data_IF_062467461747
#
_entry.id   IF_062467461747
#
_cell.length_a   1.000
_cell.length_b   1.000
_cell.length_c   1.000
_cell.angle_alpha   90.00
_cell.angle_beta   90.00
_cell.angle_gamma   90.00
#
_symmetry.space_group_name_H-M   'P 1'
#
loop_
_entity.id
_entity.type
_entity.pdbx_description
1 polymer ?
#
# COMPACT_ATOMS: atom_id res chain seq x y z
N UNK A 1 2.70 29.44 40.53
CA UNK A 1 1.39 29.29 39.62
C UNK A 1 2.02 28.36 38.31
N UNK A 2 0.77 27.32 39.01
CA UNK A 2 1.08 25.55 38.92
C UNK A 2 0.86 25.43 37.21
N UNK A 3 1.48 25.13 36.40
CA UNK A 3 1.35 24.75 34.91
C UNK A 3 0.68 23.71 35.23
N UNK A 4 -0.61 23.51 33.84
CA UNK A 4 -1.60 22.12 33.69
C UNK A 4 -1.21 21.66 32.91
N UNK A 5 -0.59 20.63 32.80
CA UNK A 5 -0.40 19.83 31.25
C UNK A 5 -1.20 19.20 31.03
N UNK A 6 -2.22 19.85 29.75
CA UNK A 6 -3.17 18.81 29.30
C UNK A 6 -2.85 17.56 28.29
N UNK A 7 -3.39 16.92 29.05
CA UNK A 7 -2.76 15.14 28.25
C UNK A 7 -4.10 15.09 27.07
N UNK A 8 -3.40 14.84 26.14
CA UNK A 8 -4.35 14.58 24.93
C UNK A 8 -5.39 13.13 24.80
N UNK A 9 -6.41 13.56 24.58
CA UNK A 9 -7.55 12.39 24.51
C UNK A 9 -7.07 10.98 23.79
N UNK A 10 -7.35 9.74 24.09
CA UNK A 10 -7.08 9.07 23.43
C UNK A 10 -8.04 8.59 22.47
N UNK A 11 -7.76 8.63 21.07
CA UNK A 11 -8.28 8.16 20.19
C UNK A 11 -9.52 7.04 19.87
N UNK A 12 -11.07 6.93 20.47
CA UNK A 12 -11.13 6.33 20.00
C UNK A 12 -11.73 5.33 18.87
N UNK A 13 -11.25 4.18 18.53
CA UNK A 13 -11.31 3.49 17.59
C UNK A 13 -11.29 1.76 18.01
N UNK A 14 -11.62 1.86 19.35
CA UNK A 14 -12.64 0.55 19.42
C UNK A 14 -13.82 0.08 19.00
N UNK A 15 -14.03 -0.20 17.90
CA UNK A 15 -15.69 -0.99 17.05
C UNK A 15 -15.65 -2.06 16.35
N UNK A 16 -15.46 -3.19 17.47
CA UNK A 16 -16.30 -4.47 16.41
C UNK A 16 -16.51 -4.78 15.31
N UNK A 17 -16.30 -5.01 14.80
CA UNK A 17 -16.84 -5.62 13.39
C UNK A 17 -17.82 -6.72 13.78
N UNK A 18 -18.95 -6.91 13.39
CA UNK A 18 -20.39 -7.76 13.56
C UNK A 18 -20.60 -7.82 12.05
N UNK A 19 -20.57 -9.08 11.28
CA UNK A 19 -20.64 -9.46 9.91
C UNK A 19 -21.99 -9.38 9.51
N UNK A 20 -22.26 -8.42 8.60
CA UNK A 20 -23.82 -8.40 7.67
C UNK A 20 -23.75 -9.62 6.57
N UNK A 21 -24.57 -10.36 7.39
CA UNK A 21 -25.19 -11.47 6.38
C UNK A 21 -26.17 -11.01 5.50
N UNK A 22 -26.64 -11.16 4.30
CA UNK A 22 -28.35 -10.62 3.87
C UNK A 22 -27.87 -11.16 2.39
N UNK A 23 -28.45 -12.71 1.77
CA UNK A 23 -28.68 -13.31 0.73
C UNK A 23 -29.62 -11.64 0.02
N UNK A 24 -29.38 -11.56 -1.14
CA UNK A 24 -30.64 -11.24 -1.79
C UNK A 24 -30.50 -11.83 -3.61
N UNK A 25 -30.85 -12.44 -4.90
CA UNK A 25 -31.21 -12.57 -5.36
C UNK A 25 -31.44 -11.67 -6.80
N UNK A 26 -30.82 -10.91 -7.58
CA UNK A 26 -30.96 -10.22 -8.71
C UNK A 26 -30.79 -9.88 -9.72
N UNK A 27 -31.24 -10.21 -11.06
CA UNK A 27 -30.85 -10.88 -12.71
C UNK A 27 -30.98 -9.39 -12.66
N UNK A 28 -29.69 -8.44 -13.87
CA UNK A 28 -29.46 -7.64 -14.22
C UNK A 28 -29.46 -7.79 -15.88
N UNK A 29 -30.21 -7.58 -16.85
CA UNK A 29 -29.79 -7.25 -18.04
C UNK A 29 -28.77 -6.10 -18.88
N UNK A 30 -27.56 -6.92 -19.87
CA UNK A 30 -27.08 -6.42 -20.30
C UNK A 30 -27.07 -5.40 -21.24
N UNK A 31 -26.13 -4.34 -21.12
CA UNK A 31 -26.08 -2.82 -21.66
C UNK A 31 -24.41 -2.67 -22.20
N UNK A 32 -24.13 -2.79 -23.17
CA UNK A 32 -22.73 -2.46 -23.24
C UNK A 32 -22.45 -1.01 -23.84
N UNK A 33 -21.42 -0.44 -22.66
CA UNK A 33 -21.20 0.20 -22.67
C UNK A 33 -19.42 0.36 -22.07
N UNK A 34 -18.45 0.21 -23.33
CA UNK A 34 -17.42 -0.24 -22.98
C UNK A 34 -16.37 1.12 -21.64
N UNK A 35 -16.57 1.29 -21.08
CA UNK A 35 -16.28 2.18 -20.00
C UNK A 35 -14.80 1.41 -19.57
N UNK A 36 -13.64 2.02 -19.47
CA UNK A 36 -12.05 1.68 -19.09
C UNK A 36 -12.37 1.58 -17.48
N UNK A 37 -12.84 0.23 -17.21
CA UNK A 37 -12.94 0.04 -15.33
C UNK A 37 -11.44 0.37 -14.72
N UNK A 38 -11.30 0.77 -13.98
CA UNK A 38 -9.82 0.87 -13.66
C UNK A 38 -10.00 -0.29 -12.64
N UNK A 39 -8.53 -0.50 -12.40
CA UNK A 39 -8.67 -1.95 -12.08
C UNK A 39 -8.93 -2.16 -9.97
N UNK A 40 -10.36 -1.90 -10.03
CA UNK A 40 -10.49 -1.55 -8.44
C UNK A 40 -10.70 -2.57 -7.37
N UNK A 41 -10.42 -4.04 -8.23
CA UNK A 41 -10.89 -5.23 -6.99
C UNK A 41 -9.40 -6.38 -6.72
N UNK A 42 -8.02 -5.99 -6.89
CA UNK A 42 -7.10 -6.64 -6.50
C UNK A 42 -5.98 -6.28 -5.31
N UNK A 43 -6.75 -6.17 -4.46
CA UNK A 43 -5.67 -5.83 -3.60
C UNK A 43 -5.62 -5.07 -2.05
N UNK A 44 -6.10 -7.15 -1.61
CA UNK A 44 -7.06 -6.88 -0.38
C UNK A 44 -5.77 -7.18 1.08
N UNK A 45 -4.66 -7.30 1.46
CA UNK A 45 -4.14 -7.15 2.57
C UNK A 45 -3.26 -6.00 2.39
N UNK A 46 -2.86 -5.64 1.62
CA UNK A 46 -1.67 -4.31 1.54
C UNK A 46 -2.27 -2.94 1.46
N UNK A 47 -3.00 -2.75 0.28
CA UNK A 47 -4.43 -1.57 -0.03
C UNK A 47 -5.23 -1.71 0.76
N UNK A 48 -5.59 -2.43 1.13
CA UNK A 48 -6.85 -2.25 2.38
C UNK A 48 -6.64 -1.76 3.85
N UNK A 49 -5.41 -2.70 4.28
CA UNK A 49 -4.62 -1.73 5.53
C UNK A 49 -4.05 -0.48 5.41
N UNK A 50 -3.42 -0.22 4.18
CA UNK A 50 -3.33 1.46 3.87
C UNK A 50 -4.75 1.95 3.69
N UNK A 51 -5.96 1.36 2.84
CA UNK A 51 -6.70 2.32 2.62
C UNK A 51 -7.70 3.14 4.21
N UNK A 52 -7.60 2.15 4.95
CA UNK A 52 -7.82 2.36 6.02
C UNK A 52 -7.02 3.77 6.95
N UNK A 53 -5.75 3.84 6.24
CA UNK A 53 -4.81 4.50 6.85
C UNK A 53 -4.71 6.02 6.72
N UNK A 54 -4.86 6.27 4.70
CA UNK A 54 -4.19 7.38 4.05
C UNK A 54 -5.41 8.38 4.57
N UNK A 55 -6.16 8.59 5.55
CA UNK A 55 -7.10 9.29 5.48
C UNK A 55 -6.74 10.53 6.94
N UNK A 56 -5.50 9.56 7.50
CA UNK A 56 -4.79 10.69 8.63
C UNK A 56 -3.35 11.32 8.37
N UNK A 57 -2.62 10.69 7.16
CA UNK A 57 -1.72 11.35 6.97
C UNK A 57 -2.16 12.89 5.93
N UNK A 58 -2.39 13.87 6.23
CA UNK A 58 -2.66 15.22 6.06
C UNK A 58 -2.65 16.30 7.17
N UNK A 59 -1.48 16.74 7.20
CA UNK A 59 -0.96 18.28 7.57
C UNK A 59 -1.67 19.14 7.07
N UNK A 60 -3.17 19.36 8.07
CA UNK A 60 -3.80 20.79 7.40
C UNK A 60 -4.97 20.36 6.55
N UNK A 61 -6.51 20.11 6.87
CA UNK A 61 -7.31 20.60 6.39
C UNK A 61 -7.70 20.52 4.60
N UNK A 62 -6.88 19.48 4.42
CA UNK A 62 -7.26 19.67 2.60
C UNK A 62 -6.95 18.55 2.47
N UNK A 63 -7.70 17.07 2.10
CA UNK A 63 -7.45 16.14 1.58
C UNK A 63 -6.77 15.72 -0.17
N UNK A 64 -5.54 16.18 0.09
CA UNK A 64 -4.40 15.47 -0.64
C UNK A 64 -3.87 13.93 -0.61
N UNK A 65 -4.86 13.33 -0.82
CA UNK A 65 -4.57 11.59 -0.47
C UNK A 65 -3.47 11.50 -1.33
N UNK A 66 -2.14 10.62 -0.50
CA UNK A 66 -1.20 10.08 -1.41
C UNK A 66 -1.51 8.99 -2.54
N UNK A 67 -1.44 9.06 -3.85
CA UNK A 67 -1.65 8.47 -4.79
C UNK A 67 -0.98 7.33 -4.64
N UNK A 68 -1.34 5.78 -4.48
CA UNK A 68 -0.89 4.38 -4.75
C UNK A 68 -0.38 4.66 -6.43
N UNK A 69 1.10 4.84 -6.56
CA UNK A 69 1.55 4.57 -7.37
C UNK A 69 1.68 2.71 -8.30
N UNK A 70 2.16 1.98 -7.26
CA UNK A 70 2.08 0.29 -7.54
C UNK A 70 1.51 -0.13 -6.72
N UNK A 71 1.02 -0.71 -6.90
CA UNK A 71 0.11 -2.16 -5.71
C UNK A 71 0.56 -3.32 -6.12
N UNK A 72 -0.37 -4.53 -7.40
CA UNK A 72 0.35 -5.26 -7.85
C UNK A 72 0.82 -5.11 -9.27
N UNK A 73 1.85 -5.96 -9.80
CA UNK A 73 2.51 -5.97 -10.78
C UNK A 73 2.44 -7.30 -11.58
N UNK A 74 2.50 -7.45 -13.06
CA UNK A 74 2.64 -8.81 -13.63
C UNK A 74 3.87 -9.26 -13.61
N UNK A 75 4.65 -10.15 -13.67
CA UNK A 75 6.06 -11.12 -13.77
C UNK A 75 6.27 -10.47 -15.17
N UNK A 76 5.38 -10.72 -16.27
CA UNK A 76 6.31 -10.20 -17.40
C UNK A 76 6.55 -7.96 -17.02
N UNK A 77 5.84 -7.34 -16.38
CA UNK A 77 5.63 -5.84 -16.33
C UNK A 77 7.11 -5.99 -15.41
N UNK A 78 7.27 -6.82 -14.35
CA UNK A 78 8.72 -6.78 -13.77
C UNK A 78 9.94 -7.13 -14.27
N UNK A 79 9.86 -8.43 -15.50
CA UNK A 79 10.60 -8.80 -16.24
C UNK A 79 11.08 -7.62 -17.07
N UNK A 80 9.91 -6.92 -17.83
CA UNK A 80 10.86 -5.36 -18.63
C UNK A 80 11.21 -4.38 -17.73
N UNK A 81 11.22 -4.44 -16.67
CA UNK A 81 11.61 -3.17 -15.23
C UNK A 81 12.69 -3.82 -15.16
N UNK A 82 13.09 -5.21 -15.16
CA UNK A 82 14.71 -5.59 -15.14
C UNK A 82 15.20 -5.73 -16.28
N UNK A 83 14.82 -5.81 -17.16
CA UNK A 83 15.23 -5.91 -18.38
C UNK A 83 15.92 -4.07 -18.70
N UNK A 84 15.04 -3.48 -18.50
CA UNK A 84 15.33 -1.92 -18.47
C UNK A 84 16.20 -1.26 -17.70
N UNK A 85 16.30 -2.04 -16.76
CA UNK A 85 17.40 -1.12 -15.49
C UNK A 85 16.87 -0.64 -14.49
N UNK A 86 15.27 -0.58 -14.71
CA UNK A 86 14.48 0.12 -13.77
C UNK A 86 13.88 -0.70 -12.55
N UNK A 87 14.31 -2.19 -12.50
CA UNK A 87 14.18 -3.03 -11.37
C UNK A 87 15.68 -3.76 -11.28
N UNK A 88 16.36 -3.99 -10.04
CA UNK A 88 17.42 -4.95 -10.17
C UNK A 88 16.71 -6.35 -9.72
N UNK A 89 15.66 -6.95 -9.30
CA UNK A 89 14.98 -7.82 -9.31
C UNK A 89 13.67 -8.48 -10.00
N UNK A 90 13.93 -9.75 -10.56
CA UNK A 90 12.63 -10.26 -11.22
C UNK A 90 11.99 -10.68 -10.91
N UNK A 91 11.87 -10.64 -9.40
CA UNK A 91 10.84 -10.64 -8.85
C UNK A 91 10.96 -9.94 -7.19
N UNK A 92 9.61 -9.63 -7.08
CA UNK A 92 9.30 -8.84 -5.72
C UNK A 92 7.55 -8.93 -4.88
N UNK A 93 7.67 -8.07 -3.68
CA UNK A 93 6.41 -7.89 -3.21
C UNK A 93 4.83 -7.81 -4.25
N UNK A 94 5.58 -6.97 -5.43
CA UNK A 94 4.39 -6.31 -6.16
C UNK A 94 4.10 -7.59 -6.93
N UNK A 95 4.73 -8.78 -7.02
CA UNK A 95 4.12 -9.62 -8.21
C UNK A 95 3.61 -10.63 -7.58
N UNK A 96 3.44 -10.93 -6.44
CA UNK A 96 3.19 -12.35 -5.53
C UNK A 96 1.91 -12.47 -6.09
N UNK A 97 1.45 -13.83 -6.69
CA UNK A 97 0.05 -14.01 -6.92
C UNK A 97 0.40 -15.42 -6.26
N UNK A 98 -1.33 -15.55 -6.52
CA UNK A 98 -1.76 -17.02 -5.48
C UNK A 98 -1.80 -17.96 -6.27
N UNK A 99 -1.49 -19.25 -5.72
CA UNK A 99 -1.30 -20.58 -6.47
C UNK A 99 -2.66 -20.82 -7.11
N UNK A 100 -3.91 -20.26 -7.13
CA UNK A 100 -4.84 -19.66 -8.03
C UNK A 100 -4.87 -18.85 -8.87
N UNK A 101 -4.10 -18.25 -9.36
CA UNK A 101 -3.68 -17.46 -10.24
C UNK A 101 -3.79 -16.27 -10.06
N UNK A 102 -4.90 -15.50 -8.70
CA UNK A 102 -5.15 -14.18 -8.28
C UNK A 102 -4.19 -13.61 -7.54
N UNK A 103 -3.79 -12.37 -8.34
CA UNK A 103 -3.03 -11.21 -7.99
C UNK A 103 -2.78 -10.41 -6.10
N UNK A 104 -1.92 -11.09 -5.69
CA UNK A 104 -1.50 -10.50 -4.14
C UNK A 104 -0.82 -9.42 -3.97
N UNK A 105 -1.12 -8.15 -4.22
CA UNK A 105 0.02 -7.34 -3.94
C UNK A 105 0.29 -7.37 -1.67
N UNK A 106 1.71 -7.24 -2.10
CA UNK A 106 1.90 -7.91 -0.66
C UNK A 106 2.80 -6.77 -0.24
N UNK A 107 3.04 -5.73 -1.66
CA UNK A 107 3.78 -4.31 -1.23
C UNK A 107 2.98 -3.04 -2.22
N UNK A 108 3.23 -2.16 -1.90
CA UNK A 108 2.50 -0.55 -2.79
C UNK A 108 3.69 0.06 -2.42
N UNK A 109 3.81 1.01 -3.58
CA UNK A 109 4.30 2.43 -3.60
C UNK A 109 3.86 3.37 -3.74
N UNK A 110 3.88 4.66 -2.45
CA UNK A 110 3.13 5.59 -1.99
C UNK A 110 4.24 6.72 -2.43
N UNK A 111 3.89 7.39 -3.27
CA UNK A 111 4.24 8.80 -3.20
C UNK A 111 3.74 9.86 -2.91
N UNK A 112 4.04 11.41 -3.05
CA UNK A 112 4.20 12.32 -3.12
C UNK A 112 2.99 13.13 -3.97
N UNK A 113 2.04 13.53 -4.25
CA UNK A 113 0.92 13.63 -4.94
C UNK A 113 1.55 14.58 -5.56
N UNK A 114 2.41 16.10 -5.02
CA UNK A 114 3.16 17.37 -5.54
C UNK A 114 4.50 16.84 -5.95
N UNK A 115 5.19 15.73 -5.60
CA UNK A 115 6.89 15.58 -5.85
C UNK A 115 6.77 14.41 -6.14
N UNK A 116 6.14 13.10 -6.64
CA UNK A 116 6.24 11.86 -6.56
C UNK A 116 7.63 11.31 -6.10
N UNK A 117 8.21 10.75 -6.64
CA UNK A 117 9.32 9.66 -5.99
C UNK A 117 10.51 10.91 -5.33
N UNK A 118 10.14 11.73 -5.60
CA UNK A 118 11.83 12.49 -5.14
C UNK A 118 11.96 12.78 -3.29
N UNK A 119 13.39 12.37 -3.50
CA UNK A 119 13.78 12.66 -1.81
C UNK A 119 14.87 13.89 -2.32
N UNK A 120 13.98 15.11 -1.10
CA UNK A 120 14.12 16.19 -1.30
C UNK A 120 13.66 16.61 -0.09
N UNK A 121 14.34 18.05 0.10
CA UNK A 121 13.63 18.74 1.69
C UNK A 121 12.44 18.66 2.54
N UNK A 122 11.51 19.54 0.84
CA UNK A 122 9.99 19.42 0.77
C UNK A 122 8.78 17.92 0.85
N UNK A 123 9.80 16.70 0.21
CA UNK A 123 8.99 15.73 1.01
C UNK A 123 9.54 14.85 2.42
N UNK A 124 10.20 15.71 2.72
CA UNK A 124 10.92 14.95 4.13
C UNK A 124 9.45 14.58 5.62
N UNK A 125 9.07 15.74 5.71
CA UNK A 125 7.82 15.60 6.39
C UNK A 125 6.92 14.64 5.48
N UNK A 126 7.24 14.30 4.32
CA UNK A 126 5.51 12.87 3.59
C UNK A 126 6.48 11.90 3.92
N UNK A 127 7.61 11.61 4.11
CA UNK A 127 8.38 10.61 3.72
C UNK A 127 8.18 9.59 5.68
N UNK A 128 8.82 11.05 6.11
CA UNK A 128 8.37 10.61 8.09
C UNK A 128 7.15 10.30 8.46
N UNK A 129 5.78 11.07 8.41
CA UNK A 129 4.65 10.63 8.06
C UNK A 129 4.53 9.21 7.48
N UNK A 130 4.95 9.20 6.38
CA UNK A 130 5.05 7.97 5.53
C UNK A 130 5.54 6.61 6.94
N UNK A 131 6.47 6.92 7.13
CA UNK A 131 6.76 5.69 8.25
C UNK A 131 6.47 5.73 9.39
N UNK A 132 5.92 6.65 10.23
CA UNK A 132 5.54 6.35 11.30
C UNK A 132 4.25 5.56 10.94
N UNK A 133 3.42 6.22 10.08
CA UNK A 133 2.06 5.19 9.73
C UNK A 133 2.41 3.76 9.18
N UNK A 134 3.24 3.71 8.74
CA UNK A 134 3.74 1.96 7.91
C UNK A 134 3.84 1.58 9.27
N UNK A 135 5.10 1.88 10.61
CA UNK A 135 5.22 1.52 11.78
C UNK A 135 4.01 1.14 12.85
N UNK A 136 3.35 2.12 12.59
CA UNK A 136 1.58 1.62 13.61
C UNK A 136 1.16 1.07 12.76
N UNK A 137 0.96 0.68 11.50
CA UNK A 137 -0.10 -0.83 10.82
C UNK A 137 1.12 -2.41 11.33
N UNK A 138 2.32 -2.00 11.48
CA UNK A 138 3.42 -3.05 11.59
C UNK A 138 3.32 -3.37 9.92
N UNK A 139 3.48 -2.59 9.19
CA UNK A 139 3.71 -3.21 7.92
C UNK A 139 5.66 -2.68 8.02
N UNK A 140 6.62 -2.99 7.04
CA UNK A 140 7.81 -2.77 6.71
C UNK A 140 7.92 -1.17 5.67
N UNK A 141 8.57 -0.62 6.12
CA UNK A 141 8.69 0.87 4.76
C UNK A 141 10.28 0.90 4.45
N UNK A 142 10.68 0.90 3.01
CA UNK A 142 11.51 0.90 2.51
C UNK A 142 12.40 2.20 2.44
N UNK A 143 12.17 3.30 3.67
CA UNK A 143 12.68 3.97 3.80
C UNK A 143 13.64 3.92 5.01
N UNK A 144 13.08 3.01 5.62
CA UNK A 144 14.58 2.80 6.66
C UNK A 144 15.33 1.33 6.40
N UNK A 145 15.43 1.59 5.26
CA UNK A 145 16.42 0.28 4.95
C UNK A 145 17.98 1.09 5.36
N UNK A 146 18.76 0.42 5.55
CA UNK A 146 20.01 0.54 5.65
C UNK A 146 20.89 1.23 4.08
N UNK A 147 20.49 0.11 3.41
CA UNK A 147 20.81 0.33 1.58
C UNK A 147 19.59 0.04 0.73
N UNK A 148 19.51 0.38 -0.08
CA UNK A 148 18.50 0.45 -1.26
C UNK A 148 17.40 1.19 -1.13
N UNK A 149 17.54 2.71 -0.55
CA UNK A 149 16.37 3.12 0.25
C UNK A 149 15.20 3.64 -0.93
N UNK A 150 14.05 2.53 -0.50
CA UNK A 150 12.84 3.18 -1.72
C UNK A 150 11.55 3.71 -0.59
N UNK A 151 12.00 5.16 -0.73
CA UNK A 151 11.02 5.90 0.55
C UNK A 151 9.53 5.57 -0.04
N UNK A 152 9.10 5.01 -1.29
CA UNK A 152 7.98 5.28 -1.75
C UNK A 152 7.26 3.48 -1.09
N UNK A 153 7.95 2.54 -0.92
CA UNK A 153 8.01 1.18 -0.74
C UNK A 153 7.79 0.70 0.59
N UNK A 154 6.47 0.29 0.03
CA UNK A 154 5.57 0.02 1.84
C UNK A 154 5.38 -1.75 1.34
N UNK A 155 5.80 -2.52 2.32
CA UNK A 155 5.26 -4.14 2.69
C UNK A 155 5.00 -4.60 3.51
N UNK A 156 4.07 -5.85 3.80
CA UNK A 156 4.02 -6.49 4.33
C UNK A 156 5.20 -7.23 5.19
N UNK A 157 5.90 -8.30 4.65
CA UNK A 157 6.73 -8.98 4.77
C UNK A 157 7.54 -8.36 4.81
N UNK A 158 8.88 -9.42 6.00
CA UNK A 158 10.48 -8.41 5.82
C UNK A 158 11.10 -9.15 4.64
N UNK A 159 11.58 -8.34 4.27
CA UNK A 159 12.85 -9.09 2.65
C UNK A 159 13.69 -10.61 3.28
N UNK A 160 13.85 -10.64 4.30
CA UNK A 160 13.86 -12.09 4.41
C UNK A 160 12.96 -13.20 4.14
N UNK A 161 11.49 -12.71 3.91
CA UNK A 161 10.96 -13.96 3.70
C UNK A 161 10.65 -13.93 2.20
N UNK A 162 11.46 -12.74 1.48
CA UNK A 162 10.91 -12.97 -0.11
C UNK A 162 11.23 -14.38 -0.54
N UNK A 163 12.01 -15.13 -0.34
CA UNK A 163 12.20 -16.48 -0.92
C UNK A 163 11.34 -17.57 -0.65
N UNK A 164 10.77 -17.45 0.44
CA UNK A 164 9.67 -18.36 1.21
C UNK A 164 8.38 -17.75 0.25
N UNK A 165 7.97 -16.50 -0.20
CA UNK A 165 6.65 -15.89 -0.30
C UNK A 165 6.62 -16.05 -2.29
N UNK A 166 8.08 -16.31 -2.86
CA UNK A 166 8.50 -16.78 -4.24
C UNK A 166 8.12 -18.54 -4.27
N UNK A 167 8.54 -18.87 -2.81
CA UNK A 167 8.06 -20.44 -3.32
C UNK A 167 6.88 -20.80 -3.06
N UNK A 168 5.93 -19.80 -2.35
CA UNK A 168 4.42 -20.35 -1.69
C UNK A 168 3.64 -19.66 -3.00
N UNK A 169 3.97 -19.11 -3.63
CA UNK A 169 3.43 -17.94 -4.83
C UNK A 169 3.92 -18.89 -6.38
N UNK A 170 4.56 -19.77 -6.26
CA UNK A 170 4.73 -20.77 -7.61
C UNK A 170 5.95 -20.47 -8.24
N UNK A 171 7.13 -19.74 -8.10
CA UNK A 171 8.01 -19.11 -8.81
C UNK A 171 9.64 -19.19 -8.07
#
# INVERSE_FOLDING_TARGET
MAGSTQAAAPCPCSLRCRPLGGTRTGRATARSGRKKRSCSACTRPCVARWRSCSRSCAPGGSGRGSPIFYAWRSLGLQQALYETGRSQVSFSFHNATRQDGHPEALAVDIIDSRYGWEDRPETATFWQALGEEVAILGLYWGGSWESFRGYAHVQFYDNDRLAEIRRLHGL
#
